data_IF_833842223600
#
_entry.id   IF_833842223600
#
_cell.length_a   1.000
_cell.length_b   1.000
_cell.length_c   1.000
_cell.angle_alpha   90.00
_cell.angle_beta   90.00
_cell.angle_gamma   90.00
#
_symmetry.space_group_name_H-M   'P 1'
#
loop_
_entity.id
_entity.type
_entity.pdbx_description
1 polymer ?
#
# COMPACT_ATOMS: atom_id res chain seq x y z
N UNK A 1 -8.79 22.16 11.07
CA UNK A 1 -7.83 21.22 10.69
C UNK A 1 -9.26 20.38 9.53
N UNK A 2 -9.26 20.47 8.23
CA UNK A 2 -10.49 19.17 7.66
C UNK A 2 -9.56 18.16 7.08
N UNK A 3 -10.62 17.59 6.38
CA UNK A 3 -10.16 16.29 5.69
C UNK A 3 -9.41 16.77 4.53
N UNK A 4 -7.45 15.66 4.58
CA UNK A 4 -6.89 15.99 4.00
C UNK A 4 -5.37 16.16 4.14
N UNK A 5 -4.53 15.40 3.24
CA UNK A 5 -2.88 15.66 3.66
C UNK A 5 -2.07 17.47 3.54
N UNK A 6 -3.15 17.96 3.00
CA UNK A 6 -2.66 18.85 3.63
C UNK A 6 -2.69 19.83 5.06
N UNK A 7 -3.40 19.32 5.95
CA UNK A 7 -4.13 19.25 7.12
C UNK A 7 -2.59 19.34 8.48
N UNK A 8 -2.21 20.35 9.32
CA UNK A 8 -1.66 19.62 10.04
C UNK A 8 -1.65 18.46 11.19
N UNK A 9 -0.73 17.17 11.69
CA UNK A 9 -1.29 16.05 12.17
C UNK A 9 -1.38 16.88 13.16
N UNK A 10 -2.22 16.30 14.09
CA UNK A 10 -2.82 16.53 15.61
C UNK A 10 -2.39 15.55 16.42
N UNK A 11 -2.01 14.31 16.30
CA UNK A 11 -1.53 13.38 17.14
C UNK A 11 -1.70 12.38 16.75
N UNK A 12 -1.18 10.98 16.70
CA UNK A 12 -0.77 9.58 16.35
C UNK A 12 -1.90 8.87 16.96
N UNK A 13 -2.41 7.97 16.93
CA UNK A 13 -3.42 6.43 17.12
C UNK A 13 -2.58 5.30 17.25
N UNK A 14 -2.46 4.53 17.77
CA UNK A 14 -2.04 3.48 18.56
C UNK A 14 -2.57 2.68 17.44
N UNK A 15 -1.77 1.45 17.02
CA UNK A 15 -2.08 0.20 16.54
C UNK A 15 -3.25 -0.53 17.13
N UNK A 16 -4.64 -0.83 16.37
CA UNK A 16 -5.34 -1.52 17.29
C UNK A 16 -6.69 -0.46 17.85
N UNK A 17 -6.12 1.07 17.83
CA UNK A 17 -7.06 1.32 19.31
C UNK A 17 -8.53 1.48 18.53
N UNK A 18 -9.20 1.49 19.20
CA UNK A 18 -10.89 1.70 19.30
C UNK A 18 -11.07 3.34 19.10
N UNK A 19 -11.47 3.50 18.10
CA UNK A 19 -11.51 5.20 17.82
C UNK A 19 -13.25 5.08 17.06
N UNK A 20 -13.81 6.51 17.97
CA UNK A 20 -15.53 6.64 17.10
C UNK A 20 -15.22 7.61 16.14
N UNK A 21 -15.97 6.94 14.76
CA UNK A 21 -16.16 7.54 13.87
C UNK A 21 -17.63 8.59 13.99
N UNK A 22 -17.38 10.00 13.83
CA UNK A 22 -18.53 10.93 13.76
C UNK A 22 -18.97 11.43 12.99
N UNK A 23 -18.29 11.21 11.51
CA UNK A 23 -18.38 11.63 10.01
C UNK A 23 -17.61 10.94 9.05
N UNK A 24 -17.89 10.82 7.94
CA UNK A 24 -17.14 10.43 6.89
C UNK A 24 -17.07 12.04 5.81
N UNK A 25 -16.06 12.31 5.20
CA UNK A 25 -15.96 13.06 4.42
C UNK A 25 -14.67 13.20 3.00
N UNK A 26 -14.73 13.01 1.84
CA UNK A 26 -14.02 12.82 1.05
C UNK A 26 -12.68 11.97 1.62
N UNK A 27 -13.21 10.94 1.33
CA UNK A 27 -12.51 9.30 2.15
C UNK A 27 -11.64 9.35 3.30
N UNK A 28 -12.43 10.39 4.25
CA UNK A 28 -11.35 10.59 5.68
C UNK A 28 -12.74 10.41 6.75
N UNK A 29 -12.56 9.84 7.55
CA UNK A 29 -12.71 9.88 8.97
C UNK A 29 -13.31 10.66 9.61
N UNK A 30 -14.51 11.41 9.68
CA UNK A 30 -13.97 12.39 11.37
C UNK A 30 -13.78 11.74 12.42
N UNK A 31 -13.40 11.53 13.13
CA UNK A 31 -13.25 11.45 14.30
C UNK A 31 -12.95 12.16 16.07
N UNK A 32 -13.49 11.35 16.90
CA UNK A 32 -13.36 11.93 18.56
C UNK A 32 -12.57 11.41 19.43
N UNK A 33 -11.63 12.00 19.73
CA UNK A 33 -10.79 11.38 20.28
C UNK A 33 -10.97 11.62 21.77
N UNK A 34 -10.62 10.72 23.01
CA UNK A 34 -10.88 10.90 24.38
C UNK A 34 -11.09 12.01 25.32
N UNK A 35 -10.05 13.18 24.70
CA UNK A 35 -9.88 13.92 25.29
C UNK A 35 -10.74 14.79 24.55
N UNK A 36 -11.45 15.23 23.48
CA UNK A 36 -12.87 15.36 22.94
C UNK A 36 -11.86 16.10 22.10
N UNK A 37 -10.79 15.78 21.80
CA UNK A 37 -10.39 16.94 20.06
C UNK A 37 -11.35 16.36 18.81
N UNK A 38 -11.48 16.77 18.05
CA UNK A 38 -11.67 16.10 16.60
C UNK A 38 -10.81 16.15 15.57
N UNK A 39 -10.68 15.56 14.90
CA UNK A 39 -9.47 15.11 13.83
C UNK A 39 -10.06 14.18 13.04
N UNK A 40 -9.01 14.16 11.88
CA UNK A 40 -9.66 13.01 10.50
C UNK A 40 -8.53 12.30 10.28
N UNK A 41 -9.16 11.04 10.13
CA UNK A 41 -8.13 10.19 9.88
C UNK A 41 -8.62 9.59 8.38
N UNK A 42 -7.57 8.91 7.44
CA UNK A 42 -7.73 8.23 6.21
C UNK A 42 -8.63 7.07 6.50
N UNK A 43 -9.25 6.96 5.66
CA UNK A 43 -10.39 5.51 5.93
C UNK A 43 -9.90 4.27 5.43
N UNK A 44 -8.28 4.99 4.53
CA UNK A 44 -7.65 3.35 4.73
C UNK A 44 -7.39 2.81 5.34
N UNK A 45 -6.95 3.36 6.59
CA UNK A 45 -6.28 2.97 8.07
C UNK A 45 -7.35 2.44 8.62
N UNK A 46 -8.23 2.97 8.89
CA UNK A 46 -9.43 2.35 9.44
C UNK A 46 -10.29 1.17 8.66
N UNK A 47 -10.74 0.16 10.07
CA UNK A 47 -11.69 -1.22 9.92
C UNK A 47 -12.51 -0.72 10.34
N UNK A 48 -13.77 -0.91 10.01
CA UNK A 48 -15.21 -0.61 10.81
C UNK A 48 -15.41 -2.52 11.37
N UNK A 49 -15.76 -2.68 12.30
CA UNK A 49 -16.21 -3.59 12.80
C UNK A 49 -17.96 -3.00 13.36
N UNK A 50 -18.70 -4.36 13.29
CA UNK A 50 -20.44 -4.48 13.38
C UNK A 50 -20.13 -4.27 14.36
N UNK A 51 -21.12 -2.87 15.40
CA UNK A 51 -21.31 -3.06 16.47
C UNK A 51 -21.26 -1.80 17.47
N UNK A 52 -20.35 -0.20 16.54
CA UNK A 52 -20.81 0.58 17.05
C UNK A 52 -19.30 1.17 17.47
N UNK A 53 -18.15 0.52 17.70
CA UNK A 53 -17.03 0.62 17.42
C UNK A 53 -15.82 0.56 16.53
N UNK A 54 -14.75 1.54 16.06
CA UNK A 54 -14.19 1.31 14.67
C UNK A 54 -12.75 1.21 15.52
N UNK A 55 -11.99 0.27 15.04
CA UNK A 55 -10.39 -0.06 15.05
C UNK A 55 -9.56 0.54 14.02
N UNK A 56 -8.82 1.21 14.43
CA UNK A 56 -7.30 1.76 13.87
C UNK A 56 -6.18 0.83 13.81
N UNK A 57 -5.93 0.50 12.15
CA UNK A 57 -5.10 -0.53 12.37
C UNK A 57 -4.08 0.68 11.60
N UNK A 58 -2.87 0.83 12.48
CA UNK A 58 -1.25 1.06 12.77
C UNK A 58 -0.31 0.49 12.69
N UNK A 59 -0.14 0.11 11.48
CA UNK A 59 1.29 -0.54 12.09
C UNK A 59 2.82 -0.29 11.75
N UNK A 60 2.55 0.90 12.44
CA UNK A 60 4.30 1.61 12.61
C UNK A 60 4.31 1.88 14.16
N UNK A 61 4.67 1.62 15.21
CA UNK A 61 5.81 1.53 15.46
C UNK A 61 6.43 0.96 16.92
N UNK A 62 7.45 0.09 16.84
CA UNK A 62 8.01 -0.38 17.95
C UNK A 62 8.36 0.11 19.12
N UNK A 63 8.27 -0.60 20.91
CA UNK A 63 8.56 -0.01 21.59
C UNK A 63 7.50 0.32 22.77
N UNK A 64 6.71 -0.49 23.49
CA UNK A 64 6.77 -0.29 24.89
C UNK A 64 6.62 -1.71 25.79
N UNK A 65 7.80 -2.30 26.74
CA UNK A 65 7.65 -3.24 27.45
C UNK A 65 6.69 -3.07 28.73
N UNK A 66 6.50 -3.94 29.00
CA UNK A 66 5.84 -4.24 30.69
C UNK A 66 4.79 -5.62 30.83
N UNK A 67 5.31 -6.83 30.98
CA UNK A 67 4.39 -7.46 32.76
C UNK A 67 3.14 -7.63 32.97
N UNK A 68 2.88 -8.69 32.32
CA UNK A 68 2.58 -9.77 33.51
C UNK A 68 1.25 -10.71 32.84
N UNK A 69 2.15 -12.07 32.97
CA UNK A 69 1.05 -13.26 33.18
C UNK A 69 -0.07 -13.54 33.98
N UNK A 70 -0.51 -14.64 33.95
CA UNK A 70 -0.62 -15.89 33.61
C UNK A 70 -2.07 -16.70 32.95
N UNK A 71 -2.20 -17.83 32.52
CA UNK A 71 -3.01 -18.87 32.43
C UNK A 71 -4.80 -18.71 31.97
N UNK A 72 -5.00 -19.54 31.19
CA UNK A 72 -4.64 -21.49 30.74
C UNK A 72 -5.56 -21.65 30.02
N UNK A 73 -4.86 -22.41 28.94
CA UNK A 73 -5.37 -24.02 28.46
C UNK A 73 -6.11 -23.69 27.49
N UNK A 74 -6.98 -24.52 26.15
CA UNK A 74 -6.44 -26.00 25.84
C UNK A 74 -6.44 -26.25 24.27
N UNK A 75 -5.72 -26.01 23.75
CA UNK A 75 -5.44 -26.97 22.38
C UNK A 75 -6.76 -27.60 21.47
N UNK A 76 -6.45 -26.89 20.28
CA UNK A 76 -6.83 -27.97 19.40
C UNK A 76 -5.84 -27.58 18.05
N UNK A 77 -5.24 -28.43 17.87
CA UNK A 77 -3.98 -28.48 16.41
C UNK A 77 -4.96 -28.99 15.36
N UNK A 78 -5.10 -28.45 14.73
CA UNK A 78 -5.09 -28.42 12.41
C UNK A 78 -4.28 -27.31 12.03
N UNK A 79 -3.16 -28.42 11.74
CA UNK A 79 -2.30 -27.46 10.17
C UNK A 79 -2.92 -27.22 9.33
N UNK A 80 -3.89 -25.79 8.79
CA UNK A 80 -3.87 -25.04 7.94
C UNK A 80 -2.97 -24.30 7.39
N UNK A 81 -1.96 -25.12 6.52
CA UNK A 81 -1.09 -24.05 6.00
C UNK A 81 -1.31 -22.58 5.08
N UNK A 82 -2.13 -21.33 5.57
CA UNK A 82 -2.75 -20.59 4.67
C UNK A 82 -1.49 -19.53 4.87
N UNK A 83 -1.10 -19.59 3.22
CA UNK A 83 0.00 -18.29 3.59
C UNK A 83 -0.52 -17.35 4.10
N UNK A 84 0.09 -16.64 4.46
CA UNK A 84 -0.04 -15.39 5.11
C UNK A 84 -1.18 -14.03 3.97
N UNK A 85 -2.10 -13.87 4.51
CA UNK A 85 -2.82 -13.24 3.54
C UNK A 85 -1.86 -11.59 3.75
N UNK A 86 -1.50 -10.82 2.83
CA UNK A 86 -0.77 -9.78 2.51
C UNK A 86 -1.59 -8.70 1.98
N UNK A 87 -2.40 -8.04 3.58
CA UNK A 87 -3.11 -6.79 2.77
C UNK A 87 -2.80 -5.87 2.02
N UNK A 88 -3.10 -5.66 0.74
CA UNK A 88 -2.85 -4.44 -0.09
C UNK A 88 -2.11 -3.13 0.49
N UNK A 89 -2.52 -2.50 1.26
CA UNK A 89 -2.40 -1.75 2.55
C UNK A 89 -0.87 -1.32 2.76
N UNK A 90 -0.33 -2.87 3.26
CA UNK A 90 0.80 -2.80 4.02
C UNK A 90 1.84 -3.31 2.63
N UNK A 91 1.59 -3.52 1.99
CA UNK A 91 2.10 -3.33 0.21
C UNK A 91 2.51 -1.37 0.00
N UNK A 92 1.14 -1.08 -0.11
CA UNK A 92 1.69 0.31 -0.03
C UNK A 92 2.27 0.62 0.77
N UNK A 93 2.31 0.65 2.07
CA UNK A 93 2.73 1.35 3.19
C UNK A 93 4.41 1.06 3.17
N UNK A 94 4.69 -0.71 2.60
CA UNK A 94 5.85 -0.43 2.66
C UNK A 94 6.75 0.36 1.28
N UNK A 95 5.83 0.85 0.34
CA UNK A 95 6.60 0.81 -1.05
C UNK A 95 6.84 2.74 -0.94
N UNK A 96 5.69 2.73 -0.15
CA UNK A 96 5.95 4.25 0.32
C UNK A 96 7.26 4.95 1.26
N UNK A 97 7.73 3.81 1.68
CA UNK A 97 9.15 4.17 2.58
C UNK A 97 10.62 4.16 1.72
N UNK A 98 9.88 3.91 0.11
CA UNK A 98 11.35 3.66 -0.58
C UNK A 98 10.81 4.71 -1.31
N UNK A 99 10.21 6.06 -1.49
CA UNK A 99 10.00 7.66 -2.09
C UNK A 99 11.52 8.17 -2.24
N UNK A 100 11.56 8.60 -3.21
CA UNK A 100 12.80 9.39 -3.37
C UNK A 100 14.03 8.68 -3.82
N UNK A 101 14.08 7.07 -3.85
CA UNK A 101 14.76 6.12 -4.40
C UNK A 101 15.43 6.46 -5.92
N UNK A 102 16.48 6.68 -5.86
CA UNK A 102 16.90 7.09 -7.28
C UNK A 102 16.60 5.57 -8.03
N UNK A 103 15.88 6.02 -9.49
CA UNK A 103 15.97 5.46 -10.74
C UNK A 103 16.93 5.19 -11.22
N UNK A 104 17.81 3.42 -11.36
CA UNK A 104 18.27 2.83 -11.34
C UNK A 104 18.29 1.63 -12.78
N UNK A 105 18.40 1.66 -14.27
CA UNK A 105 18.59 0.58 -14.87
C UNK A 105 18.92 -1.00 -14.25
N UNK A 106 17.77 -1.98 -14.35
CA UNK A 106 18.54 -3.22 -13.45
C UNK A 106 18.14 -3.12 -12.44
N UNK A 107 18.10 -1.61 -11.74
CA UNK A 107 18.97 -1.92 -10.26
C UNK A 107 17.31 -2.69 -9.48
N UNK A 108 17.69 -3.42 -8.45
CA UNK A 108 16.64 -4.23 -7.25
C UNK A 108 17.02 -4.08 -5.86
N UNK A 109 17.19 -3.12 -5.61
CA UNK A 109 17.79 -2.74 -4.09
C UNK A 109 17.59 -1.15 -3.82
N UNK A 110 17.61 -0.97 -2.40
CA UNK A 110 17.54 0.85 -2.07
C UNK A 110 19.00 1.52 -2.37
N UNK A 111 19.20 0.47 -3.70
CA UNK A 111 20.78 1.52 -3.73
C UNK A 111 20.47 2.19 -5.41
N UNK A 112 19.14 1.70 -5.37
CA UNK A 112 18.44 1.98 -6.80
C UNK A 112 17.63 0.93 -7.52
N UNK A 113 16.80 1.35 -8.19
CA UNK A 113 15.27 0.33 -8.84
C UNK A 113 15.12 1.58 -10.12
N UNK A 114 15.03 -0.41 -10.87
CA UNK A 114 14.09 -0.02 -11.86
C UNK A 114 12.42 -0.56 -11.83
N UNK A 115 11.49 -0.22 -12.27
CA UNK A 115 10.38 -0.28 -12.49
C UNK A 115 9.81 -1.77 -12.07
N UNK A 116 10.36 -2.41 -12.34
CA UNK A 116 9.95 -4.09 -12.62
C UNK A 116 10.71 -4.86 -11.03
N UNK A 117 12.50 -4.19 -10.73
CA UNK A 117 12.93 -4.08 -10.00
C UNK A 117 12.63 -3.79 -8.47
N UNK A 118 11.39 -2.40 -8.67
CA UNK A 118 10.69 -1.91 -7.57
C UNK A 118 9.60 -2.50 -6.96
N UNK A 119 9.14 -2.98 -7.76
CA UNK A 119 7.91 -3.87 -7.91
C UNK A 119 7.71 -5.43 -6.77
N UNK A 120 9.12 -5.89 -7.48
CA UNK A 120 9.48 -7.38 -7.27
C UNK A 120 10.38 -6.91 -5.78
N UNK A 121 11.27 -6.02 -5.29
CA UNK A 121 11.63 -5.83 -4.11
C UNK A 121 10.20 -5.30 -3.26
N UNK A 122 9.41 -4.64 -3.24
CA UNK A 122 8.53 -4.48 -2.10
C UNK A 122 7.71 -5.73 -2.43
N UNK A 123 7.01 -6.81 -2.95
CA UNK A 123 6.12 -7.62 -3.08
C UNK A 123 7.17 -8.50 -2.28
N UNK A 124 8.57 -8.74 -2.32
CA UNK A 124 9.33 -9.94 -1.75
C UNK A 124 9.28 -9.88 -0.36
N UNK A 125 9.65 -8.39 -0.05
CA UNK A 125 9.27 -8.02 1.76
C UNK A 125 8.12 -8.40 2.09
N UNK A 126 6.96 -8.73 1.33
CA UNK A 126 5.19 -9.05 1.86
C UNK A 126 5.26 -10.58 1.45
N UNK A 127 6.89 -11.17 1.49
CA UNK A 127 6.82 -12.63 1.48
C UNK A 127 6.14 -12.98 -0.25
N UNK A 128 5.75 -12.12 -0.69
CA UNK A 128 5.41 -12.76 -2.37
C UNK A 128 6.56 -12.78 -3.22
N UNK A 129 6.75 -13.57 -4.17
CA UNK A 129 7.29 -13.70 -5.44
C UNK A 129 7.04 -13.77 -6.44
N UNK A 130 7.48 -12.38 -7.78
CA UNK A 130 6.80 -12.02 -8.56
C UNK A 130 8.10 -12.21 -9.35
N UNK A 131 8.00 -12.12 -10.66
CA UNK A 131 8.71 -12.24 -12.10
C UNK A 131 9.65 -11.14 -11.88
N UNK A 132 10.89 -10.93 -12.37
CA UNK A 132 11.79 -9.72 -12.31
C UNK A 132 11.66 -8.60 -13.29
N UNK A 133 10.98 -9.34 -15.06
CA UNK A 133 10.85 -8.02 -16.07
C UNK A 133 9.17 -7.59 -15.95
N UNK A 134 9.15 -6.39 -16.35
CA UNK A 134 7.30 -6.23 -16.38
C UNK A 134 6.28 -6.71 -17.13
N UNK A 135 7.12 -7.30 -18.68
CA UNK A 135 5.86 -8.36 -19.07
C UNK A 135 5.77 -9.73 -18.38
N UNK A 136 6.67 -10.01 -17.58
CA UNK A 136 6.75 -11.32 -17.05
C UNK A 136 5.45 -10.64 -15.75
N UNK A 137 5.85 -9.92 -15.23
CA UNK A 137 4.90 -9.56 -13.79
C UNK A 137 3.27 -9.08 -14.72
N UNK A 138 3.18 -8.60 -15.75
CA UNK A 138 2.02 -8.18 -16.14
C UNK A 138 1.23 -9.52 -16.26
N UNK A 139 1.59 -10.49 -16.65
CA UNK A 139 1.63 -12.08 -16.80
C UNK A 139 1.40 -12.96 -15.53
N UNK A 140 1.81 -12.63 -14.41
CA UNK A 140 1.91 -13.68 -13.24
C UNK A 140 0.24 -12.96 -11.92
N UNK A 141 0.13 -13.95 -11.18
CA UNK A 141 -0.78 -13.60 -10.41
C UNK A 141 -2.49 -13.78 -10.96
N UNK A 142 -3.04 -13.09 -10.41
CA UNK A 142 -4.32 -13.25 -10.22
C UNK A 142 -5.04 -11.49 -11.38
N UNK A 143 -5.58 -11.53 -12.76
CA UNK A 143 -6.21 -10.44 -13.43
C UNK A 143 -6.95 -10.05 -12.44
N UNK A 144 -7.06 -8.73 -12.53
CA UNK A 144 -8.32 -7.58 -12.08
C UNK A 144 -8.73 -6.58 -12.56
N UNK A 145 -9.69 -6.67 -13.57
CA UNK A 145 -10.43 -5.36 -13.93
C UNK A 145 -9.58 -3.81 -13.18
N UNK A 146 -10.18 -3.29 -14.39
CA UNK A 146 -9.87 -1.81 -13.89
C UNK A 146 -10.58 -1.01 -13.15
N UNK A 147 -11.75 -1.51 -13.15
CA UNK A 147 -12.87 -1.25 -12.36
C UNK A 147 -13.43 -1.61 -10.54
N UNK A 148 -12.37 -2.61 -10.23
CA UNK A 148 -11.80 -3.41 -9.40
C UNK A 148 -10.42 -3.23 -8.70
N UNK A 149 -10.06 -2.40 -8.90
CA UNK A 149 -8.34 -2.44 -8.53
C UNK A 149 -8.21 -1.94 -7.47
N UNK A 150 -7.92 -2.52 -6.08
CA UNK A 150 -7.94 -2.10 -4.56
C UNK A 150 -6.04 -1.52 -4.48
N UNK A 151 -5.76 -0.86 -3.39
CA UNK A 151 -4.40 -0.97 -3.05
C UNK A 151 -3.39 -2.06 -2.96
N UNK A 152 -2.44 -1.88 -3.50
CA UNK A 152 -1.70 -3.02 -3.14
C UNK A 152 -1.54 -3.89 -5.08
N UNK A 153 -2.33 -3.47 -5.71
CA UNK A 153 -2.61 -4.29 -7.03
C UNK A 153 -1.75 -3.64 -7.95
N UNK A 154 -0.41 -4.52 -9.01
CA UNK A 154 0.25 -4.28 -9.07
C UNK A 154 -0.42 -4.03 -10.75
N UNK A 155 -0.38 -2.70 -11.22
CA UNK A 155 -0.43 -2.01 -12.25
C UNK A 155 0.55 -2.28 -13.64
N UNK A 156 0.10 -2.54 -14.67
CA UNK A 156 1.16 -2.60 -16.29
C UNK A 156 0.86 -1.23 -16.80
N UNK A 157 1.77 -0.94 -18.22
CA UNK A 157 1.24 0.26 -19.01
C UNK A 157 2.14 -0.49 -19.94
N UNK A 158 1.03 0.96 -20.90
CA UNK A 158 2.38 0.57 -21.88
C UNK A 158 2.59 2.47 -22.34
N UNK A 159 3.92 2.33 -22.14
CA UNK A 159 4.36 4.26 -22.16
C UNK A 159 5.37 4.42 -23.08
N UNK A 160 5.19 3.26 -24.09
CA UNK A 160 5.43 3.33 -25.90
C UNK A 160 4.66 3.51 -27.03
N UNK A 161 3.47 3.28 -26.95
CA UNK A 161 2.68 2.81 -27.60
C UNK A 161 2.74 2.11 -28.08
N UNK A 162 3.26 0.62 -27.94
CA UNK A 162 3.50 -0.34 -28.81
C UNK A 162 2.25 -1.01 -28.32
N UNK A 163 1.57 -0.89 -27.69
CA UNK A 163 0.44 -1.76 -27.30
C UNK A 163 1.05 -3.63 -26.08
N UNK A 164 2.22 -2.88 -25.88
CA UNK A 164 2.59 -4.12 -24.96
C UNK A 164 3.55 -3.15 -23.43
N UNK A 165 3.49 -4.16 -22.05
CA UNK A 165 3.85 -3.57 -21.02
C UNK A 165 5.27 -3.13 -21.61
N UNK A 166 5.62 -1.78 -21.08
CA UNK A 166 6.79 -1.38 -20.83
C UNK A 166 7.51 -1.02 -19.18
N UNK A 167 6.19 -0.87 -18.20
CA UNK A 167 5.99 -0.21 -17.79
C UNK A 167 5.00 -0.99 -16.16
N UNK A 168 5.38 -0.91 -14.76
CA UNK A 168 4.72 -1.31 -13.82
C UNK A 168 4.85 -0.27 -12.71
N UNK A 169 3.92 -0.04 -11.62
CA UNK A 169 3.80 0.17 -10.49
C UNK A 169 2.61 -0.57 -9.32
N UNK A 170 2.45 0.33 -8.37
CA UNK A 170 1.79 -0.43 -6.99
C UNK A 170 0.48 0.87 -7.30
N UNK A 171 -0.63 0.29 -7.12
CA UNK A 171 -1.78 0.43 -6.98
C UNK A 171 -2.28 1.29 -5.93
N UNK A 172 -2.23 2.50 -5.18
CA UNK A 172 -2.50 2.93 -3.76
C UNK A 172 -3.81 3.49 -3.46
N UNK A 173 -4.50 3.41 -4.65
CA UNK A 173 -5.95 3.83 -4.16
C UNK A 173 -6.22 5.29 -5.18
N UNK A 174 -7.31 5.93 -5.08
CA UNK A 174 -7.19 7.34 -5.50
C UNK A 174 -7.13 7.70 -6.81
N UNK A 175 -6.76 6.73 -7.82
CA UNK A 175 -6.25 7.30 -9.10
C UNK A 175 -4.96 7.13 -9.31
N UNK A 176 -4.05 7.08 -8.14
CA UNK A 176 -2.60 7.00 -8.06
C UNK A 176 -2.10 5.91 -7.74
N UNK A 177 -0.42 5.43 -8.21
CA UNK A 177 0.10 4.89 -7.94
C UNK A 177 1.43 5.11 -7.87
N UNK A 178 2.50 3.84 -7.41
CA UNK A 178 3.82 4.49 -6.52
C UNK A 178 4.66 3.56 -7.77
N UNK A 179 5.87 4.12 -8.27
CA UNK A 179 6.65 3.60 -9.13
C UNK A 179 7.80 3.74 -8.97
N UNK A 180 8.76 3.26 -9.34
CA UNK A 180 10.58 4.13 -10.16
C UNK A 180 10.12 4.40 -11.50
N UNK A 181 10.30 5.91 -11.63
CA UNK A 181 10.25 6.60 -13.05
C UNK A 181 11.59 6.86 -13.51
N UNK A 182 11.59 6.76 -14.48
CA UNK A 182 12.74 7.06 -15.49
C UNK A 182 12.81 5.84 -16.06
N UNK A 183 14.25 6.47 -16.84
CA UNK A 183 14.68 5.02 -18.23
C UNK A 183 16.59 5.21 -18.05
N UNK A 184 17.14 4.70 -18.40
CA UNK A 184 18.45 4.36 -18.37
C UNK A 184 18.76 6.12 -18.98
N UNK A 185 18.35 7.03 -19.96
CA UNK A 185 19.10 7.73 -20.36
C UNK A 185 18.31 9.19 -19.63
N UNK A 186 17.31 9.08 -19.29
CA UNK A 186 16.44 9.73 -18.43
C UNK A 186 15.98 9.52 -17.09
N UNK A 187 16.80 8.94 -15.96
CA UNK A 187 16.87 8.15 -14.56
C UNK A 187 16.08 9.48 -13.90
N UNK A 188 14.74 9.14 -13.01
CA UNK A 188 14.03 10.26 -12.28
C UNK A 188 14.54 9.11 -10.62
N UNK A 189 13.38 8.86 -9.79
CA UNK A 189 13.12 8.16 -8.70
C UNK A 189 11.46 8.30 -8.24
N UNK A 190 11.73 6.63 -7.02
CA UNK A 190 10.49 6.32 -6.87
C UNK A 190 9.64 7.78 -6.37
N UNK A 191 8.33 7.49 -7.01
CA UNK A 191 7.91 8.79 -7.02
C UNK A 191 6.13 8.33 -7.22
N UNK A 192 5.06 8.63 -6.96
CA UNK A 192 3.48 8.67 -7.09
C UNK A 192 2.89 9.51 -8.41
N UNK A 193 2.41 9.08 -8.40
CA UNK A 193 1.82 9.84 -10.22
C UNK A 193 0.39 9.12 -10.79
N UNK A 194 -0.19 9.93 -10.95
CA UNK A 194 -2.09 9.64 -11.31
C UNK A 194 -2.19 9.16 -12.32
N UNK A 195 -3.14 8.56 -12.30
CA UNK A 195 -3.93 7.05 -13.31
C UNK A 195 -4.31 8.36 -14.65
N UNK A 196 -4.69 9.86 -14.45
CA UNK A 196 -4.95 10.51 -15.02
C UNK A 196 -4.25 11.29 -16.12
N UNK A 197 -2.58 10.91 -15.26
CA UNK A 197 -1.77 11.62 -16.31
C UNK A 197 -1.25 11.23 -17.66
N UNK A 198 -1.37 11.50 -18.88
CA UNK A 198 -1.99 11.61 -20.32
C UNK A 198 -0.43 10.51 -20.47
N UNK A 199 0.37 10.69 -19.93
CA UNK A 199 1.98 9.61 -20.16
C UNK A 199 2.00 8.36 -20.46
N UNK A 200 0.43 7.68 -19.64
CA UNK A 200 0.56 6.40 -19.51
C UNK A 200 -0.62 5.93 -19.67
N UNK A 201 -0.56 4.33 -20.19
CA UNK A 201 -2.04 3.98 -20.66
C UNK A 201 -1.95 2.76 -20.03
N UNK A 202 -2.73 2.55 -18.94
CA UNK A 202 -2.78 1.45 -18.27
C UNK A 202 -3.43 0.26 -18.55
N UNK A 203 -2.76 -0.75 -18.85
CA UNK A 203 -2.94 -2.03 -19.61
C UNK A 203 -4.62 -2.79 -18.69
N UNK A 204 -3.83 -2.68 -17.29
CA UNK A 204 -4.61 -3.91 -16.50
C UNK A 204 -3.74 -3.95 -15.33
N UNK A 205 -4.45 -4.54 -14.52
CA UNK A 205 -3.66 -5.15 -12.87
C UNK A 205 -3.56 -6.31 -12.76
N UNK A 206 -2.90 -6.93 -11.80
CA UNK A 206 -2.26 -7.97 -11.26
C UNK A 206 -2.94 -8.17 -9.69
N UNK A 207 -3.34 -9.18 -8.94
CA UNK A 207 -3.62 -9.42 -7.45
C UNK A 207 -2.70 -10.75 -7.43
N UNK A 208 -1.61 -10.33 -6.29
CA UNK A 208 -1.03 -12.24 -5.49
C UNK A 208 -1.33 -12.17 -4.10
#
# INVERSE_FOLDING_TARGET
SGAGTGNSVIGTLANNATINIIGEENGWYKIKLDNGTTGYVGANYISKISGGSNIVDNTSNSNVKGTTNPETEAENNKANTAKPTVTGNKVVDYAQKLLGTKYVWGGTSTQGFDCSGFTQYVYKKMGINIPRVSKAQANAGSPVSLSNIKPGDLLYFDTTGSGSTSHVGIYMGNGKFIHASGTATNPEHVKVSSLSEGWVKCLGARRF
#
